data_IF_824926081716
#
_entry.id   IF_824926081716
#
_cell.length_a   1.000
_cell.length_b   1.000
_cell.length_c   1.000
_cell.angle_alpha   90.00
_cell.angle_beta   90.00
_cell.angle_gamma   90.00
#
_symmetry.space_group_name_H-M   'P 1'
#
loop_
_entity.id
_entity.type
_entity.pdbx_description
1 polymer ?
#
# COMPACT_ATOMS: atom_id res chain seq x y z
N UNK A 1 14.83 -23.58 48.32
CA UNK A 1 13.60 -24.40 48.60
C UNK A 1 12.43 -23.40 48.55
N UNK A 2 11.84 -22.88 47.37
CA UNK A 2 10.87 -22.33 47.33
C UNK A 2 9.96 -22.82 46.06
N UNK A 3 9.38 -24.01 45.38
CA UNK A 3 8.75 -24.83 44.81
C UNK A 3 7.65 -25.48 44.84
N UNK A 4 7.44 -25.95 45.86
CA UNK A 4 6.29 -26.70 46.43
C UNK A 4 5.29 -26.19 47.36
N UNK A 5 5.10 -25.10 47.43
CA UNK A 5 4.08 -24.66 48.35
C UNK A 5 3.15 -23.85 48.06
N UNK A 6 3.01 -23.45 46.94
CA UNK A 6 2.25 -22.20 46.61
C UNK A 6 1.19 -22.60 45.75
N UNK A 7 1.24 -23.37 45.11
CA UNK A 7 0.58 -24.55 44.21
C UNK A 7 0.94 -25.88 43.24
N UNK A 8 -0.60 -26.40 43.17
CA UNK A 8 -0.82 -28.29 43.00
C UNK A 8 0.04 -28.45 41.97
N UNK A 9 0.25 -27.36 41.03
CA UNK A 9 0.46 -27.79 39.11
C UNK A 9 1.34 -26.17 38.54
N UNK A 10 2.62 -25.97 38.85
CA UNK A 10 3.14 -24.79 38.18
C UNK A 10 2.76 -25.13 37.11
N UNK A 11 3.04 -25.89 35.90
CA UNK A 11 2.69 -26.07 34.58
C UNK A 11 1.57 -25.27 34.26
N UNK A 12 0.68 -26.44 35.00
CA UNK A 12 -0.94 -25.51 34.66
C UNK A 12 -1.32 -24.54 34.86
N UNK A 13 -0.84 -23.46 36.08
CA UNK A 13 -0.66 -22.20 36.42
C UNK A 13 -0.13 -21.16 34.86
N UNK A 14 0.83 -21.83 35.17
CA UNK A 14 2.01 -20.93 33.95
C UNK A 14 0.90 -20.92 32.60
N UNK A 15 0.20 -22.21 32.22
CA UNK A 15 -0.24 -22.04 30.97
C UNK A 15 -1.87 -21.00 30.89
N UNK A 16 -2.55 -21.14 32.03
CA UNK A 16 -3.61 -20.12 32.17
C UNK A 16 -3.00 -18.62 32.11
N UNK A 17 -2.05 -18.15 32.89
CA UNK A 17 -1.84 -17.07 32.93
C UNK A 17 -0.87 -16.46 31.65
N UNK A 18 -0.46 -17.57 30.62
CA UNK A 18 -0.04 -17.06 29.24
C UNK A 18 -1.29 -16.94 28.78
N UNK A 19 -2.50 -17.76 28.64
CA UNK A 19 -4.15 -17.56 28.01
C UNK A 19 -3.63 -16.17 28.30
N UNK A 20 -4.37 -16.16 29.49
CA UNK A 20 -4.82 -14.61 29.99
C UNK A 20 -3.76 -13.49 29.71
N UNK A 21 -2.61 -13.75 29.79
CA UNK A 21 -1.75 -12.62 28.90
C UNK A 21 -1.19 -12.30 27.37
N UNK A 22 -1.75 -13.64 26.58
CA UNK A 22 -2.24 -13.41 25.24
C UNK A 22 -3.52 -12.64 24.78
N UNK A 23 -4.71 -13.11 25.68
CA UNK A 23 -5.49 -12.63 25.59
C UNK A 23 -5.76 -11.05 25.69
N UNK A 24 -5.14 -10.47 26.52
CA UNK A 24 -5.31 -9.32 27.20
C UNK A 24 -4.37 -8.53 26.29
N UNK A 25 -3.33 -8.63 26.03
CA UNK A 25 -2.49 -8.27 24.33
C UNK A 25 -2.71 -8.01 23.82
N UNK A 26 -3.53 -9.22 23.33
CA UNK A 26 -4.50 -9.41 21.65
C UNK A 26 -5.69 -8.12 21.42
N UNK A 27 -6.17 -8.56 22.69
CA UNK A 27 -7.39 -7.33 23.49
C UNK A 27 -7.12 -5.66 22.94
N UNK A 28 -5.37 -5.52 23.19
CA UNK A 28 -5.39 -4.15 23.39
C UNK A 28 -4.81 -3.72 21.86
N UNK A 29 -4.58 -4.32 20.93
CA UNK A 29 -4.21 -4.14 19.69
C UNK A 29 -5.46 -4.35 18.39
N UNK A 30 -5.57 -3.44 17.60
CA UNK A 30 -6.15 -4.01 16.33
C UNK A 30 -6.19 -4.99 15.52
N UNK A 31 -7.61 -5.61 15.08
CA UNK A 31 -7.10 -7.08 14.18
C UNK A 31 -6.43 -6.60 12.86
N UNK A 32 -6.56 -5.77 12.26
CA UNK A 32 -5.55 -5.26 11.24
C UNK A 32 -4.11 -4.42 11.34
N UNK A 33 -3.76 -4.42 12.86
CA UNK A 33 -2.26 -4.73 13.11
C UNK A 33 -2.24 -5.73 13.36
N UNK A 34 -2.91 -6.74 14.00
CA UNK A 34 -2.11 -7.98 14.31
C UNK A 34 -1.65 -8.85 12.61
N UNK A 35 -2.43 -8.32 11.96
CA UNK A 35 -2.24 -9.04 10.58
C UNK A 35 -1.26 -8.29 10.01
N UNK A 36 -1.01 -7.37 9.87
CA UNK A 36 -0.22 -6.35 9.03
C UNK A 36 1.18 -5.85 9.39
N UNK A 37 0.69 -6.19 10.80
CA UNK A 37 2.65 -6.28 11.34
C UNK A 37 2.87 -7.24 12.30
N UNK A 38 2.67 -8.44 11.75
CA UNK A 38 3.16 -9.86 12.09
C UNK A 38 4.17 -10.13 13.07
N UNK A 39 5.58 -9.40 12.60
CA UNK A 39 6.61 -9.36 12.84
C UNK A 39 7.04 -8.27 13.91
N UNK A 40 6.23 -7.10 13.90
CA UNK A 40 5.78 -6.15 15.00
C UNK A 40 5.16 -6.77 15.98
N UNK A 41 4.00 -7.64 16.11
CA UNK A 41 3.21 -8.23 16.61
C UNK A 41 4.60 -9.45 17.42
N UNK A 42 4.86 -9.84 16.98
CA UNK A 42 6.01 -10.99 17.62
C UNK A 42 7.23 -10.31 18.22
N UNK A 43 7.65 -9.18 18.18
CA UNK A 43 8.55 -8.89 18.69
C UNK A 43 8.41 -8.17 19.81
N UNK A 44 6.90 -7.22 19.95
CA UNK A 44 6.30 -6.95 21.25
C UNK A 44 5.70 -7.83 22.12
N UNK A 45 5.01 -8.93 21.42
CA UNK A 45 4.83 -10.23 22.22
C UNK A 45 6.07 -10.93 22.95
N UNK A 46 6.88 -11.05 22.64
CA UNK A 46 8.44 -11.71 22.64
C UNK A 46 8.87 -10.99 23.96
N UNK A 47 9.01 -9.86 24.13
CA UNK A 47 9.41 -8.76 24.96
C UNK A 47 8.58 -8.16 26.27
N UNK A 48 7.49 -8.63 26.00
CA UNK A 48 6.27 -7.59 26.75
C UNK A 48 5.82 -8.55 27.59
N UNK A 49 5.33 -9.71 26.68
CA UNK A 49 4.67 -11.10 26.97
C UNK A 49 5.86 -11.75 27.89
N UNK A 50 7.00 -12.05 27.68
CA UNK A 50 8.25 -12.67 28.48
C UNK A 50 8.14 -12.21 29.39
N UNK A 51 8.28 -10.77 29.48
CA UNK A 51 8.29 -9.73 31.12
C UNK A 51 7.29 -10.63 31.82
N UNK A 52 6.27 -9.89 31.06
CA UNK A 52 4.39 -10.39 32.24
C UNK A 52 4.44 -11.27 32.94
N UNK A 53 4.97 -12.64 31.73
CA UNK A 53 4.84 -14.01 32.15
C UNK A 53 6.15 -14.63 32.81
N UNK A 54 7.33 -13.77 33.15
CA UNK A 54 8.44 -14.08 33.95
C UNK A 54 8.19 -13.42 35.19
N UNK A 55 7.69 -12.21 35.34
CA UNK A 55 7.26 -11.33 36.72
C UNK A 55 5.95 -12.44 37.08
N UNK A 56 5.22 -12.97 36.44
CA UNK A 56 3.75 -13.46 37.14
C UNK A 56 4.10 -14.70 37.54
N UNK A 57 5.48 -15.87 37.09
CA UNK A 57 6.04 -17.06 37.44
C UNK A 57 6.95 -16.99 38.39
N UNK A 58 7.42 -15.86 39.10
CA UNK A 58 8.59 -16.04 39.80
C UNK A 58 8.64 -16.27 41.11
N UNK A 59 6.99 -16.31 41.64
CA UNK A 59 6.43 -17.06 42.83
C UNK A 59 6.33 -18.08 43.28
N UNK A 60 6.46 -19.19 41.63
CA UNK A 60 6.55 -20.52 41.83
C UNK A 60 7.85 -21.18 41.25
N UNK A 61 8.99 -20.37 41.38
CA UNK A 61 10.08 -20.68 41.20
C UNK A 61 10.43 -21.18 39.40
N UNK A 62 10.15 -20.66 38.35
CA UNK A 62 9.95 -20.52 37.07
C UNK A 62 10.11 -19.76 36.62
N UNK A 63 11.19 -19.95 35.45
CA UNK A 63 11.87 -18.78 34.61
C UNK A 63 11.57 -19.04 33.19
N UNK A 64 11.15 -18.01 32.61
CA UNK A 64 10.74 -17.89 31.83
C UNK A 64 11.72 -17.61 30.30
N UNK A 65 12.35 -18.16 29.69
CA UNK A 65 13.60 -17.46 28.50
C UNK A 65 13.23 -17.21 27.24
N UNK A 66 11.87 -17.38 26.64
CA UNK A 66 11.40 -17.23 25.40
C UNK A 66 9.61 -17.45 25.33
N UNK A 67 9.25 -16.27 25.13
CA UNK A 67 8.11 -16.88 24.16
C UNK A 67 7.39 -16.31 22.50
N UNK A 68 7.02 -17.13 21.98
CA UNK A 68 6.65 -17.12 20.32
C UNK A 68 5.29 -17.28 20.46
N UNK A 69 5.29 -16.70 19.23
CA UNK A 69 3.74 -16.80 18.43
C UNK A 69 3.45 -18.16 17.12
N UNK A 70 3.06 -19.07 17.63
CA UNK A 70 2.81 -20.30 16.75
C UNK A 70 2.54 -19.90 15.60
N UNK A 71 0.88 -19.69 16.21
CA UNK A 71 -0.40 -19.48 14.97
C UNK A 71 -1.35 -18.66 15.28
N UNK A 72 -1.51 -18.21 14.63
CA UNK A 72 -2.90 -17.02 14.52
C UNK A 72 -4.10 -17.59 13.37
N UNK A 73 -5.27 -18.08 14.14
CA UNK A 73 -6.15 -18.56 12.95
C UNK A 73 -7.20 -17.66 12.94
N UNK A 74 -7.90 -16.86 11.78
CA UNK A 74 -8.95 -15.90 11.70
C UNK A 74 -9.80 -16.85 11.09
N UNK A 75 -11.36 -16.54 11.55
CA UNK A 75 -12.43 -17.60 11.04
C UNK A 75 -12.68 -16.87 9.45
N UNK A 76 -13.01 -17.73 9.25
CA UNK A 76 -13.30 -17.65 7.39
C UNK A 76 -14.25 -16.48 6.81
N UNK A 77 -15.11 -16.01 7.71
CA UNK A 77 -16.03 -15.32 7.70
C UNK A 77 -15.39 -13.61 7.50
N UNK A 78 -14.45 -13.20 8.41
CA UNK A 78 -13.68 -12.20 8.95
C UNK A 78 -12.43 -11.85 7.94
N UNK A 79 -11.80 -13.34 7.50
CA UNK A 79 -10.83 -13.07 6.75
C UNK A 79 -12.09 -12.73 4.85
N UNK A 80 -12.95 -12.93 4.80
CA UNK A 80 -13.96 -12.51 3.59
C UNK A 80 -14.18 -10.93 3.93
N UNK A 81 -14.72 -10.80 4.88
CA UNK A 81 -14.89 -9.70 5.29
C UNK A 81 -13.57 -8.31 5.11
N UNK A 82 -12.35 -8.52 5.29
CA UNK A 82 -11.34 -7.80 5.65
C UNK A 82 -10.60 -7.88 4.28
N UNK A 83 -10.91 -8.65 3.48
CA UNK A 83 -10.58 -9.22 1.99
C UNK A 83 -11.54 -7.93 1.43
N UNK A 84 -13.16 -7.71 1.25
CA UNK A 84 -13.29 -6.81 0.75
C UNK A 84 -13.08 -5.15 1.54
N UNK A 85 -13.45 -5.02 2.49
CA UNK A 85 -12.89 -3.78 2.76
C UNK A 85 -11.17 -3.19 2.20
N UNK A 86 -9.81 -4.10 2.22
CA UNK A 86 -8.92 -3.58 1.59
C UNK A 86 -9.32 -3.56 0.26
N UNK A 87 -9.82 -4.43 -0.57
CA UNK A 87 -9.90 -4.08 -1.72
C UNK A 87 -10.84 -2.66 -2.22
N UNK A 88 -11.86 -2.57 -1.63
CA UNK A 88 -12.52 -1.31 -1.36
C UNK A 88 -11.69 -0.27 -1.32
N UNK A 89 -11.13 -0.27 -0.14
CA UNK A 89 -9.85 0.45 0.62
C UNK A 89 -8.83 0.97 -0.72
N UNK A 90 -8.25 -0.06 -1.71
CA UNK A 90 -7.11 -0.03 -2.43
C UNK A 90 -7.90 0.53 -3.88
N UNK A 91 -9.27 0.04 -4.04
CA UNK A 91 -9.79 0.80 -5.30
C UNK A 91 -9.87 2.29 -4.83
N UNK A 92 -10.72 2.74 -3.77
CA UNK A 92 -10.42 4.51 -3.80
C UNK A 92 -9.52 5.05 -3.95
N UNK A 93 -8.15 4.34 -2.88
CA UNK A 93 -7.13 4.72 -3.38
C UNK A 93 -6.36 5.50 -4.45
N UNK A 94 -7.04 4.16 -5.01
CA UNK A 94 -6.48 4.28 -6.95
C UNK A 94 -6.92 4.73 -7.84
N UNK A 95 -8.57 5.03 -7.23
CA UNK A 95 -9.33 6.34 -7.68
C UNK A 95 -8.71 7.79 -7.80
N UNK A 96 -8.58 8.05 -6.49
CA UNK A 96 -7.79 9.47 -6.40
C UNK A 96 -6.76 9.56 -6.87
N UNK A 97 -5.68 8.67 -6.84
CA UNK A 97 -3.94 8.91 -7.52
C UNK A 97 -4.31 8.86 -8.80
N UNK A 98 -5.67 8.33 -9.38
CA UNK A 98 -5.45 8.87 -10.71
C UNK A 98 -6.16 10.17 -11.18
N UNK A 99 -7.39 10.66 -10.55
CA UNK A 99 -7.67 11.54 -10.59
C UNK A 99 -6.91 13.00 -10.10
N UNK A 100 -5.93 12.86 -9.17
CA UNK A 100 -4.98 13.52 -9.01
C UNK A 100 -4.00 13.69 -10.31
N UNK A 101 -3.60 12.49 -10.97
CA UNK A 101 -2.72 12.51 -12.07
C UNK A 101 -3.45 12.88 -13.01
N UNK A 102 -4.57 12.85 -13.14
CA UNK A 102 -4.99 13.52 -14.82
C UNK A 102 -5.51 15.24 -14.05
N UNK A 103 -5.34 15.61 -13.33
CA UNK A 103 -5.36 17.15 -12.72
C UNK A 103 -3.75 17.45 -13.34
N UNK A 104 -3.02 17.42 -12.43
CA UNK A 104 -1.83 17.35 -13.02
C UNK A 104 -1.24 17.63 -14.17
N UNK A 105 -1.70 16.61 -15.06
CA UNK A 105 -1.06 16.19 -16.61
C UNK A 105 -2.31 17.22 -17.22
N UNK A 106 -3.36 17.58 -17.09
CA UNK A 106 -4.28 18.58 -17.54
C UNK A 106 -3.54 19.92 -17.53
N UNK A 107 -3.03 20.14 -16.02
CA UNK A 107 -2.52 21.72 -15.80
C UNK A 107 -0.84 21.70 -16.85
N UNK A 108 -0.34 20.73 -16.44
CA UNK A 108 0.91 20.61 -17.66
C UNK A 108 0.38 21.07 -19.07
N UNK A 109 -0.43 20.09 -19.46
CA UNK A 109 -0.66 20.30 -20.99
C UNK A 109 -1.18 21.53 -21.38
N UNK A 110 -2.33 22.47 -20.81
CA UNK A 110 -2.65 23.73 -20.89
C UNK A 110 -1.37 24.75 -20.90
N UNK A 111 -0.26 24.44 -19.36
CA UNK A 111 0.88 25.51 -19.64
C UNK A 111 1.60 25.57 -21.05
N UNK A 112 1.73 23.74 -21.26
CA UNK A 112 2.56 23.90 -22.88
C UNK A 112 1.58 24.43 -24.28
N UNK A 113 0.38 24.07 -24.10
CA UNK A 113 -0.31 24.77 -25.00
C UNK A 113 -0.14 26.50 -25.09
N UNK A 114 -0.58 26.92 -23.95
CA UNK A 114 -0.28 29.04 -23.61
C UNK A 114 1.28 29.22 -24.38
N UNK A 115 2.31 28.29 -23.67
CA UNK A 115 3.42 28.49 -24.56
C UNK A 115 3.31 28.43 -26.03
N UNK A 116 2.75 27.04 -26.22
CA UNK A 116 2.89 27.04 -27.59
C UNK A 116 2.31 27.99 -28.99
N UNK A 117 1.17 28.41 -28.09
CA UNK A 117 0.09 29.32 -28.61
C UNK A 117 1.07 30.91 -28.44
N UNK A 118 1.94 30.97 -27.67
CA UNK A 118 2.97 32.46 -27.54
C UNK A 118 3.89 32.58 -28.88
N UNK A 119 4.01 31.44 -29.78
CA UNK A 119 4.65 31.78 -30.62
C UNK A 119 4.11 30.80 -31.83
N UNK A 120 4.01 31.71 -32.82
CA UNK A 120 3.41 30.87 -33.96
C UNK A 120 4.37 29.83 -34.99
N UNK A 121 5.74 29.91 -34.88
CA UNK A 121 6.63 29.02 -35.19
C UNK A 121 6.77 27.77 -34.72
N UNK A 122 6.19 28.06 -33.25
CA UNK A 122 6.50 26.53 -32.05
C UNK A 122 5.43 25.50 -32.39
N UNK A 123 4.17 25.88 -33.19
CA UNK A 123 3.45 24.84 -34.03
C UNK A 123 3.88 24.27 -34.74
N UNK A 124 5.28 24.91 -35.55
CA UNK A 124 5.32 24.15 -36.74
C UNK A 124 6.57 23.46 -36.68
N UNK A 125 7.12 23.66 -35.22
CA UNK A 125 8.36 22.95 -34.93
C UNK A 125 7.89 21.91 -34.87
N UNK A 126 6.87 21.53 -33.90
CA UNK A 126 5.82 20.10 -33.04
C UNK A 126 5.15 19.62 -33.68
N UNK A 127 4.88 20.05 -35.20
CA UNK A 127 4.08 19.27 -36.65
C UNK A 127 5.60 18.92 -37.24
N UNK A 128 6.70 19.55 -37.49
CA UNK A 128 8.09 18.63 -37.95
C UNK A 128 8.46 17.66 -36.84
N UNK A 129 8.67 17.61 -35.84
CA UNK A 129 8.86 16.55 -34.82
C UNK A 129 8.08 15.33 -34.85
N UNK A 130 6.65 15.44 -34.91
CA UNK A 130 5.67 14.68 -34.90
C UNK A 130 5.83 13.94 -36.31
N UNK A 131 6.46 14.49 -37.58
CA UNK A 131 6.56 14.05 -38.75
C UNK A 131 7.89 13.23 -38.37
N UNK A 132 9.08 13.65 -37.95
CA UNK A 132 10.14 12.72 -37.61
C UNK A 132 9.73 11.32 -36.91
N UNK A 133 8.53 11.68 -36.17
CA UNK A 133 8.59 10.65 -34.86
C UNK A 133 7.59 9.50 -35.47
N UNK A 134 6.47 9.79 -36.48
CA UNK A 134 6.11 8.79 -37.34
C UNK A 134 6.55 8.48 -38.71
N UNK A 135 7.96 9.08 -38.84
CA UNK A 135 8.74 8.52 -40.24
C UNK A 135 9.96 7.49 -39.67
N UNK A 136 9.86 7.58 -37.81
CA UNK A 136 10.90 6.71 -37.53
C UNK A 136 9.74 5.06 -37.11
N UNK A 137 8.93 5.15 -36.60
CA UNK A 137 7.83 4.22 -36.64
C UNK A 137 7.73 3.78 -38.55
N UNK A 138 8.03 2.63 -39.20
CA UNK A 138 8.46 1.73 -39.96
C UNK A 138 7.15 1.68 -40.90
N UNK A 139 6.25 2.70 -40.83
CA UNK A 139 4.75 2.26 -41.85
C UNK A 139 4.97 3.44 -43.13
N UNK A 140 4.37 2.45 -43.99
CA UNK A 140 4.76 3.09 -45.43
C UNK A 140 3.93 3.60 -46.09
N UNK A 141 2.72 4.42 -45.05
CA UNK A 141 1.78 5.64 -45.85
C UNK A 141 1.71 6.78 -44.74
N UNK A 142 2.08 7.35 -44.92
CA UNK A 142 1.78 9.15 -44.06
C UNK A 142 0.43 9.99 -44.60
N UNK A 143 -0.36 9.74 -43.92
CA UNK A 143 -1.67 10.09 -44.40
C UNK A 143 -1.58 11.86 -43.50
N UNK A 144 -1.47 12.40 -44.77
CA UNK A 144 -0.62 14.08 -44.37
C UNK A 144 -2.86 15.05 -44.21
N UNK A 145 -2.61 15.44 -42.94
CA UNK A 145 -3.62 16.06 -42.71
C UNK A 145 -2.80 17.66 -43.23
N UNK A 146 -3.20 18.22 -44.19
CA UNK A 146 -3.04 19.67 -44.63
C UNK A 146 -3.95 20.85 -43.80
N UNK A 147 -3.18 21.75 -43.01
CA UNK A 147 -4.29 22.89 -42.43
C UNK A 147 -4.93 23.12 -43.31
N UNK A 148 -5.99 23.44 -43.87
CA UNK A 148 -6.91 24.51 -44.48
C UNK A 148 -6.51 25.76 -44.68
N UNK A 149 -5.47 26.61 -44.15
CA UNK A 149 -5.16 27.27 -44.32
C UNK A 149 -4.03 27.59 -45.68
N UNK A 150 -3.16 26.79 -45.58
CA UNK A 150 -2.40 26.04 -46.53
C UNK A 150 -3.00 25.82 -47.99
N UNK A 151 -4.53 24.99 -47.92
CA UNK A 151 -5.02 24.84 -48.96
C UNK A 151 -5.48 26.13 -49.30
N UNK A 152 -6.02 27.25 -48.88
CA UNK A 152 -6.59 28.43 -49.45
C UNK A 152 -5.77 29.41 -49.91
N UNK A 153 -4.37 29.30 -49.50
CA UNK A 153 -3.38 30.16 -50.47
C UNK A 153 -2.80 29.75 -51.70
N UNK A 154 -2.79 28.21 -51.58
CA UNK A 154 -2.84 28.13 -52.83
C UNK A 154 -4.14 27.71 -54.01
N UNK A 155 -5.39 28.07 -53.32
CA UNK A 155 -5.99 28.78 -54.38
C UNK A 155 -6.67 30.05 -54.71
N UNK A 156 -5.59 30.83 -53.95
CA UNK A 156 -5.81 32.37 -54.24
C UNK A 156 -4.80 32.89 -55.59
N UNK A 157 -4.55 32.30 -56.55
CA UNK A 157 -3.83 32.56 -57.27
C UNK A 157 -4.45 31.94 -58.70
N UNK A 158 -5.45 32.90 -59.15
CA UNK A 158 -6.01 33.24 -60.86
C UNK A 158 -6.27 34.74 -60.59
#
# INVERSE_FOLDING_TARGET
MMSVVNIENAAKSTHLLSQTTLRNFLGKKTLSEILTGRDEITHIMQVTGQKTLDEGTDPWGVKVERVEVKDVRLPQKMQRAMAAEAEATREARAKVIASEGEHNASRALREAADVIGGSPSALQLRYLQTLTQISAEKNSTILFPLPIDMMLDLSGHE
#
